data_IF_746450798360
#
_entry.id   IF_746450798360
#
_cell.length_a   1.000
_cell.length_b   1.000
_cell.length_c   1.000
_cell.angle_alpha   90.00
_cell.angle_beta   90.00
_cell.angle_gamma   90.00
#
_symmetry.space_group_name_H-M   'P 1'
#
loop_
_entity.id
_entity.type
_entity.pdbx_description
1 polymer ?
#
# COMPACT_ATOMS: atom_id res chain seq x y z
N UNK A 1 -11.84 -3.85 -5.21
CA UNK A 1 -10.82 -2.51 -5.72
C UNK A 1 -11.55 -2.10 -6.72
N UNK A 2 -12.80 -2.30 -7.15
CA UNK A 2 -12.94 -1.66 -8.81
C UNK A 2 -13.51 -0.09 -8.62
N UNK A 3 -14.23 0.05 -7.46
CA UNK A 3 -14.53 1.74 -7.36
C UNK A 3 -13.48 2.42 -7.33
N UNK A 4 -12.14 2.12 -6.48
CA UNK A 4 -10.57 2.83 -6.89
C UNK A 4 -10.52 3.06 -7.98
N UNK A 5 -10.32 1.58 -8.86
CA UNK A 5 -10.49 1.93 -10.36
C UNK A 5 -10.91 2.45 -11.37
N UNK A 6 -12.07 2.98 -10.93
CA UNK A 6 -13.13 3.55 -11.93
C UNK A 6 -12.84 4.96 -11.35
N UNK A 7 -12.34 5.54 -10.31
CA UNK A 7 -12.42 6.95 -9.93
C UNK A 7 -11.32 7.17 -10.45
N UNK A 8 -10.10 6.45 -10.91
CA UNK A 8 -8.90 6.39 -11.81
C UNK A 8 -9.11 6.46 -13.24
N UNK A 9 -10.17 5.71 -13.67
CA UNK A 9 -10.16 5.78 -15.06
C UNK A 9 -11.05 7.02 -15.39
N UNK A 10 -12.25 7.48 -14.50
CA UNK A 10 -12.66 8.67 -14.74
C UNK A 10 -12.07 9.93 -14.38
N UNK A 11 -10.69 9.70 -14.27
CA UNK A 11 -9.04 10.56 -14.11
C UNK A 11 -9.63 11.63 -12.59
N UNK A 12 -10.27 11.24 -11.71
CA UNK A 12 -11.21 11.63 -10.31
C UNK A 12 -9.42 11.50 -9.24
N UNK A 13 -9.17 10.69 -9.74
CA UNK A 13 -7.94 10.19 -8.25
C UNK A 13 -6.94 9.83 -9.48
N UNK A 14 -5.44 10.28 -9.03
CA UNK A 14 -4.12 9.86 -10.08
C UNK A 14 -3.91 8.39 -9.68
N UNK A 15 -4.05 7.78 -8.68
CA UNK A 15 -3.37 6.95 -8.04
C UNK A 15 -4.12 6.23 -6.93
N UNK A 16 -3.90 5.38 -7.04
CA UNK A 16 -4.67 4.11 -5.34
C UNK A 16 -3.29 3.48 -4.48
N UNK A 17 -3.72 3.70 -3.32
CA UNK A 17 -3.27 3.18 -2.22
C UNK A 17 -3.87 2.50 -0.75
N UNK A 18 -3.16 1.65 -0.60
CA UNK A 18 -3.74 1.19 1.09
C UNK A 18 -3.24 1.92 2.36
N UNK A 19 -3.83 1.13 3.44
CA UNK A 19 -3.07 1.51 4.58
C UNK A 19 -3.43 0.30 5.53
N UNK A 20 -2.50 0.11 6.43
CA UNK A 20 -2.83 -1.33 7.36
C UNK A 20 -2.71 -2.62 6.76
N UNK A 21 -2.07 -2.41 5.28
CA UNK A 21 -2.31 -4.24 5.03
C UNK A 21 -1.41 -5.01 4.83
N UNK A 22 -1.68 -6.55 5.20
CA UNK A 22 -0.76 -7.56 5.01
C UNK A 22 0.29 -7.40 3.87
N UNK A 23 1.56 -8.11 3.34
CA UNK A 23 1.64 -8.38 2.25
C UNK A 23 0.55 -9.14 1.14
N UNK A 24 0.27 -9.94 1.83
CA UNK A 24 -1.10 -11.18 1.05
C UNK A 24 -2.15 -10.20 0.79
N UNK A 25 -2.61 -9.36 1.50
CA UNK A 25 -3.73 -8.23 0.90
C UNK A 25 -3.23 -7.65 -0.02
N UNK A 26 -2.29 -6.85 -0.12
CA UNK A 26 -1.49 -5.77 -1.13
C UNK A 26 -1.30 -6.56 -1.93
N UNK A 27 -0.74 -7.96 -2.72
CA UNK A 27 -1.06 -8.91 -3.48
C UNK A 27 -2.32 -9.40 -4.41
N UNK A 28 -3.39 -9.41 -3.23
CA UNK A 28 -4.60 -9.19 -3.55
C UNK A 28 -5.40 -8.08 -4.32
N UNK A 29 -5.22 -6.86 -3.42
CA UNK A 29 -5.41 -5.40 -4.02
C UNK A 29 -4.96 -5.34 -5.27
N UNK A 30 -3.74 -5.40 -5.39
CA UNK A 30 -2.88 -5.47 -6.78
C UNK A 30 -3.49 -6.38 -7.70
N UNK A 31 -3.74 -7.86 -7.72
CA UNK A 31 -4.72 -8.30 -8.36
C UNK A 31 -6.20 -7.66 -9.37
N UNK A 32 -6.91 -7.02 -7.71
CA UNK A 32 -8.47 -6.68 -8.38
C UNK A 32 -7.97 -4.80 -8.68
N UNK A 33 -6.90 -4.50 -8.79
CA UNK A 33 -6.54 -3.60 -9.71
C UNK A 33 -6.11 -3.58 -11.10
N UNK A 34 -5.72 -4.60 -11.45
CA UNK A 34 -5.36 -4.98 -12.82
C UNK A 34 -4.04 -4.44 -13.04
N UNK A 35 -3.99 -3.71 -14.25
CA UNK A 35 -3.38 -2.83 -15.04
C UNK A 35 -2.77 -1.14 -13.74
N UNK A 36 -4.19 -0.70 -12.60
CA UNK A 36 -3.66 -0.06 -12.22
C UNK A 36 -2.30 -0.55 -11.13
N UNK A 37 -1.30 0.19 -11.24
CA UNK A 37 -0.66 0.00 -9.93
C UNK A 37 -0.99 0.81 -8.84
N UNK A 38 -0.71 -0.62 -7.80
CA UNK A 38 -0.77 0.09 -6.42
C UNK A 38 -0.01 0.80 -5.80
N UNK A 39 -0.09 2.27 -5.42
CA UNK A 39 1.58 3.12 -5.25
C UNK A 39 1.92 3.02 -4.14
N UNK A 40 1.23 2.63 -3.10
CA UNK A 40 1.40 3.07 -1.28
C UNK A 40 0.44 1.76 -0.44
N UNK A 41 1.23 1.67 1.21
CA UNK A 41 0.71 1.16 1.74
C UNK A 41 0.96 1.91 2.91
N UNK A 42 0.26 3.03 3.68
CA UNK A 42 0.51 3.67 4.19
C UNK A 42 0.30 2.63 6.11
N UNK A 43 1.40 2.51 6.65
CA UNK A 43 1.46 1.63 7.99
C UNK A 43 1.77 2.25 8.83
N UNK A 44 1.73 1.86 10.25
CA UNK A 44 2.49 2.39 11.65
C UNK A 44 3.88 2.39 11.72
N UNK A 45 4.87 3.25 11.96
CA UNK A 45 6.78 2.94 12.24
C UNK A 45 6.77 3.80 13.27
N UNK A 46 7.90 3.06 14.12
CA UNK A 46 8.07 4.04 15.53
C UNK A 46 9.45 3.21 15.60
N UNK A 47 10.25 3.96 16.37
CA UNK A 47 11.70 3.19 16.96
C UNK A 47 11.25 2.45 17.80
N UNK A 48 9.89 2.18 18.18
CA UNK A 48 9.70 1.27 19.57
C UNK A 48 8.92 -0.20 18.84
N UNK A 49 8.61 0.10 18.24
CA UNK A 49 7.42 -0.83 17.04
C UNK A 49 7.89 -0.80 15.72
N UNK A 50 9.04 -1.70 15.30
CA UNK A 50 9.60 -1.54 13.86
C UNK A 50 9.47 -3.08 13.65
N UNK A 51 7.61 -3.99 13.79
CA UNK A 51 8.00 -5.27 12.93
C UNK A 51 7.72 -5.34 11.39
N UNK A 52 7.49 -4.11 11.15
CA UNK A 52 7.02 -4.17 9.79
C UNK A 52 8.43 -4.52 9.19
N UNK A 53 9.73 -4.45 9.57
CA UNK A 53 10.90 -4.30 8.78
C UNK A 53 10.70 -5.70 8.26
N UNK A 54 10.38 -6.48 9.09
CA UNK A 54 9.97 -8.32 9.27
C UNK A 54 8.94 -8.62 8.57
N UNK A 55 7.95 -7.91 8.48
CA UNK A 55 6.64 -8.42 7.57
C UNK A 55 6.76 -7.77 6.47
N UNK A 56 6.28 -6.54 6.79
CA UNK A 56 5.88 -5.67 5.56
C UNK A 56 7.39 -5.37 4.29
N UNK A 57 8.08 -4.51 4.83
CA UNK A 57 9.04 -4.43 3.68
C UNK A 57 10.06 -5.01 3.03
N UNK A 58 10.34 -6.10 3.48
CA UNK A 58 11.06 -7.45 2.31
C UNK A 58 10.19 -7.59 1.93
N UNK A 59 9.04 -7.92 1.56
CA UNK A 59 8.01 -8.62 0.22
C UNK A 59 7.71 -7.27 -0.79
N UNK A 60 8.04 -5.37 -0.17
CA UNK A 60 8.23 -4.77 -0.75
C UNK A 60 9.47 -4.41 -1.96
N UNK A 61 10.64 -4.60 -1.04
CA UNK A 61 11.55 -4.19 -2.03
C UNK A 61 11.59 -5.19 -3.15
N UNK A 62 11.02 -5.98 -3.29
CA UNK A 62 10.84 -7.02 -4.91
C UNK A 62 9.42 -6.08 -5.82
N UNK A 63 9.03 -5.37 -5.57
CA UNK A 63 7.79 -4.71 -5.85
C UNK A 63 7.84 -2.88 -5.87
N UNK A 64 7.88 -2.47 -7.19
CA UNK A 64 8.03 -1.16 -7.18
C UNK A 64 7.21 0.13 -6.36
N UNK A 65 6.38 -0.28 -5.35
CA UNK A 65 5.70 0.64 -4.84
C UNK A 65 5.76 1.21 -3.59
N UNK A 66 6.15 2.70 -3.84
CA UNK A 66 6.83 3.50 -2.56
C UNK A 66 6.08 3.30 -0.88
N UNK A 67 7.06 3.66 -0.17
CA UNK A 67 6.59 3.04 1.15
C UNK A 67 5.74 5.15 1.75
N UNK A 68 4.53 4.71 2.10
CA UNK A 68 4.46 6.38 3.16
C UNK A 68 4.39 5.81 4.95
N UNK A 69 5.45 5.99 5.49
CA UNK A 69 5.29 6.06 7.15
C UNK A 69 4.56 6.91 7.47
N UNK A 70 3.40 6.24 8.66
CA UNK A 70 2.97 7.34 9.25
C UNK A 70 3.33 6.96 11.36
N UNK A 71 3.92 8.12 11.02
CA UNK A 71 4.04 8.13 12.46
C UNK A 71 2.83 8.46 13.43
N UNK A 72 2.35 7.73 14.40
CA UNK A 72 1.64 7.80 14.70
C UNK A 72 1.84 8.25 17.08
N UNK A 73 1.87 9.60 17.10
CA UNK A 73 2.26 9.91 18.41
C UNK A 73 1.40 9.46 19.22
N UNK A 74 1.86 8.80 20.11
CA UNK A 74 0.86 8.64 21.64
C UNK A 74 1.38 8.34 22.68
#
# INVERSE_FOLDING_TARGET
MGAMAELVKKGLVKYVGVSNFTPQLMQEAQYYLGSIPLVCNQVAYRLNDRRIENDVLPVFDKRKCPFFVKERWR
#
